data_IF_670945978879
#
_entry.id   IF_670945978879
#
_cell.length_a   1.000
_cell.length_b   1.000
_cell.length_c   1.000
_cell.angle_alpha   90.00
_cell.angle_beta   90.00
_cell.angle_gamma   90.00
#
_symmetry.space_group_name_H-M   'P 1'
#
loop_
_entity.id
_entity.type
_entity.pdbx_description
1 polymer ?
#
# COMPACT_ATOMS: atom_id res chain seq x y z
N UNK A 1 -1.33 4.00 -6.62
CA UNK A 1 -0.25 3.47 -5.20
C UNK A 1 1.46 4.66 -5.46
N UNK A 2 1.85 5.07 -4.65
CA UNK A 2 2.70 5.86 -4.42
C UNK A 2 4.27 4.52 -4.77
N UNK A 3 4.90 5.82 -5.55
CA UNK A 3 6.13 4.93 -6.14
C UNK A 3 7.53 5.05 -4.77
N UNK A 4 7.03 3.86 -4.67
CA UNK A 4 8.16 3.22 -3.61
C UNK A 4 9.78 2.90 -3.77
N UNK A 5 10.02 3.05 -5.09
CA UNK A 5 11.39 3.00 -5.98
C UNK A 5 11.21 3.76 -7.11
N UNK A 6 12.51 4.59 -7.51
CA UNK A 6 12.22 5.48 -8.81
C UNK A 6 12.18 4.55 -10.37
N UNK A 7 12.58 2.79 -9.87
CA UNK A 7 12.44 2.32 -10.95
C UNK A 7 11.11 1.32 -10.60
N UNK A 8 9.87 1.42 -9.78
CA UNK A 8 8.92 0.63 -9.73
C UNK A 8 7.99 1.06 -10.81
N UNK A 9 6.87 0.58 -11.89
CA UNK A 9 6.40 0.75 -12.78
C UNK A 9 5.09 0.04 -11.99
N UNK A 10 5.05 -0.87 -11.58
CA UNK A 10 3.87 -2.04 -10.54
C UNK A 10 4.69 -2.64 -9.53
N UNK A 11 3.32 -3.00 -9.19
CA UNK A 11 3.78 -3.56 -7.65
C UNK A 11 2.39 -4.51 -7.70
N UNK A 12 2.93 -5.43 -6.57
CA UNK A 12 1.51 -6.38 -5.73
C UNK A 12 1.25 -6.05 -4.51
N UNK A 13 -0.16 -5.89 -4.27
CA UNK A 13 -0.71 -6.09 -3.05
C UNK A 13 -0.80 -7.16 -2.11
N UNK A 14 0.28 -7.32 -1.34
CA UNK A 14 0.24 -7.83 -0.30
C UNK A 14 -0.42 -8.35 0.85
N UNK A 15 -0.32 -8.15 1.79
CA UNK A 15 -1.48 -8.01 2.93
C UNK A 15 -1.61 -7.10 3.64
N UNK A 16 -2.77 -6.50 3.80
CA UNK A 16 -3.28 -4.71 4.01
C UNK A 16 -3.71 -5.32 5.53
N UNK A 17 -2.41 -4.60 6.61
CA UNK A 17 -2.25 -4.48 8.19
C UNK A 17 -3.90 -3.81 8.67
N UNK A 18 -4.32 -2.71 7.58
CA UNK A 18 -5.31 -1.57 7.92
C UNK A 18 -6.86 -2.25 7.51
N UNK A 19 -7.53 -1.71 7.81
CA UNK A 19 -8.98 -1.86 7.42
C UNK A 19 -9.30 -0.67 6.93
N UNK A 20 -10.66 -0.55 6.23
CA UNK A 20 -11.45 0.56 5.89
C UNK A 20 -12.25 0.91 7.07
N UNK A 21 -12.56 2.20 7.79
CA UNK A 21 -12.95 2.66 8.88
C UNK A 21 -11.86 2.18 10.05
N UNK A 22 -10.57 2.08 9.89
CA UNK A 22 -9.56 2.29 10.75
C UNK A 22 -8.59 3.09 10.58
N UNK A 23 -8.68 3.91 11.91
CA UNK A 23 -7.62 4.82 11.92
C UNK A 23 -6.26 4.56 12.10
N UNK A 24 -4.95 5.61 10.86
CA UNK A 24 -3.89 5.67 10.66
C UNK A 24 -3.18 6.20 11.29
N UNK A 25 -1.89 6.35 11.82
CA UNK A 25 -0.80 6.83 12.38
C UNK A 25 0.19 7.59 11.07
N UNK A 26 1.34 8.27 12.10
CA UNK A 26 2.49 8.45 11.39
C UNK A 26 3.20 6.88 11.72
N UNK A 27 3.67 6.14 11.16
CA UNK A 27 4.47 5.05 11.39
C UNK A 27 3.58 3.80 11.35
N UNK A 28 2.16 3.68 11.05
CA UNK A 28 1.53 2.55 11.09
C UNK A 28 1.50 1.98 9.44
N UNK A 29 2.06 0.69 9.17
CA UNK A 29 1.91 0.24 8.34
C UNK A 29 0.21 0.25 7.54
N UNK A 30 0.41 0.67 6.30
CA UNK A 30 -1.13 0.27 6.12
C UNK A 30 -1.58 -1.23 4.84
N UNK A 31 -0.46 -1.67 3.96
CA UNK A 31 -0.33 -2.29 2.91
C UNK A 31 0.99 -3.21 2.94
N UNK A 32 1.19 -4.09 3.00
CA UNK A 32 2.65 -4.79 2.45
C UNK A 32 2.43 -4.70 0.58
N UNK A 33 3.72 -3.95 0.62
CA UNK A 33 3.75 -4.59 -1.36
C UNK A 33 4.62 -5.17 -1.85
N UNK A 34 4.39 -6.69 -2.05
CA UNK A 34 5.50 -7.29 -2.62
C UNK A 34 5.05 -7.35 -4.15
N UNK A 35 6.41 -6.89 -4.47
CA UNK A 35 7.05 -6.93 -5.90
C UNK A 35 8.54 -8.06 -6.11
N UNK A 36 8.23 -8.60 -7.41
CA UNK A 36 9.43 -9.42 -8.25
C UNK A 36 10.79 -9.43 -7.26
N UNK A 37 11.26 -8.29 -6.77
CA UNK A 37 12.36 -8.13 -6.11
C UNK A 37 12.67 -7.90 -5.02
N UNK A 38 11.71 -7.30 -4.04
CA UNK A 38 11.41 -7.60 -2.71
C UNK A 38 10.21 -7.01 -1.99
N UNK A 39 9.48 -7.30 -1.24
CA UNK A 39 8.65 -6.54 -0.08
C UNK A 39 9.26 -5.19 0.51
N UNK A 40 7.97 -4.52 0.52
CA UNK A 40 8.44 -3.53 0.91
C UNK A 40 7.16 -2.90 1.81
N UNK A 41 7.07 -2.52 3.48
CA UNK A 41 5.78 -2.09 3.82
C UNK A 41 5.60 -0.19 3.54
N UNK A 42 4.11 -0.49 3.30
CA UNK A 42 3.81 0.91 3.24
C UNK A 42 2.86 1.60 4.43
N UNK A 43 3.81 2.37 4.90
CA UNK A 43 3.72 3.63 6.09
C UNK A 43 2.93 4.79 5.61
N UNK A 44 2.30 5.26 6.65
CA UNK A 44 1.58 6.68 6.52
C UNK A 44 2.42 7.13 7.08
N UNK A 45 2.66 8.68 6.51
CA UNK A 45 3.46 9.51 7.57
C UNK A 45 2.57 10.76 8.09
N UNK A 46 1.20 10.81 7.55
CA UNK A 46 0.00 11.65 8.05
C UNK A 46 -1.02 10.88 9.32
N UNK A 47 -1.56 11.50 10.16
CA UNK A 47 -2.84 10.25 10.85
C UNK A 47 -4.04 11.00 9.98
N UNK A 48 -4.74 10.16 9.93
CA UNK A 48 -6.39 9.39 9.32
C UNK A 48 -6.71 8.81 9.18
N UNK A 49 -7.81 8.29 8.40
CA UNK A 49 -8.65 7.68 8.35
C UNK A 49 -9.00 6.50 7.44
N UNK A 50 -9.23 5.20 7.02
CA UNK A 50 -9.39 4.41 5.78
C UNK A 50 -10.43 4.66 5.24
N UNK A 51 -11.06 5.24 4.40
CA UNK A 51 -11.95 5.69 3.58
C UNK A 51 -12.48 4.29 3.49
N UNK A 52 -11.97 3.88 2.46
CA UNK A 52 -12.34 2.46 1.96
C UNK A 52 -11.14 1.80 1.07
N UNK A 53 -10.97 0.57 1.20
CA UNK A 53 -9.67 -0.17 0.17
C UNK A 53 -10.13 -0.63 -0.96
N UNK A 54 -9.95 0.03 -2.09
CA UNK A 54 -10.15 -0.31 -3.83
C UNK A 54 -9.46 -0.87 -4.45
N UNK A 55 -8.60 -1.75 -3.32
CA UNK A 55 -8.07 -3.04 -4.11
C UNK A 55 -7.88 -4.15 -2.63
N UNK A 56 -7.75 -5.21 -3.41
CA UNK A 56 -7.83 -6.19 -2.28
C UNK A 56 -6.33 -6.83 -1.64
N UNK A 57 -6.21 -7.17 -0.75
CA UNK A 57 -4.85 -8.14 -0.81
C UNK A 57 -4.50 -9.33 -2.08
N UNK A 58 -3.73 -9.35 -2.17
CA UNK A 58 -3.33 -9.95 -3.58
C UNK A 58 -3.76 -10.02 -4.67
N UNK A 59 -3.66 -8.70 -5.10
CA UNK A 59 -4.16 -8.03 -6.20
C UNK A 59 -2.33 -8.17 -6.84
N UNK A 60 -2.12 -8.69 -8.17
CA UNK A 60 -0.81 -7.94 -8.64
C UNK A 60 -0.98 -7.34 -9.76
N UNK A 61 -0.29 -6.30 -9.91
CA UNK A 61 -0.15 -5.61 -11.34
C UNK A 61 -0.94 -4.59 -11.29
N UNK A 62 -0.69 -4.19 -9.42
CA UNK A 62 -1.02 -2.73 -9.36
C UNK A 62 -0.21 -1.51 -10.16
N UNK A 63 -0.66 -0.93 -11.12
CA UNK A 63 0.39 0.28 -11.58
C UNK A 63 0.50 1.56 -10.87
N UNK A 64 2.00 1.99 -10.33
CA UNK A 64 2.21 2.64 -9.84
C UNK A 64 1.95 4.41 -10.18
N UNK A 65 1.28 4.69 -9.38
CA UNK A 65 0.54 6.19 -9.28
C UNK A 65 -1.02 6.27 -10.29
N UNK A 66 -1.44 5.29 -10.18
CA UNK A 66 -3.35 4.96 -10.05
C UNK A 66 -3.71 5.62 -8.90
N UNK A 67 -4.73 6.62 -9.39
CA UNK A 67 -5.93 7.47 -8.51
C UNK A 67 -6.71 6.48 -7.69
#
# INVERSE_FOLDING_TARGET
MPALSPTMTAGGIGAWQKKAGDSIAPGDVLVEIETDKAQMDFEFQEEGVIAKTLKESGEKDVPVGSA
#
